data_IF_001440499519
#
_entry.id   IF_001440499519
#
_cell.length_a   1.000
_cell.length_b   1.000
_cell.length_c   1.000
_cell.angle_alpha   90.00
_cell.angle_beta   90.00
_cell.angle_gamma   90.00
#
_symmetry.space_group_name_H-M   'P 1'
#
loop_
_entity.id
_entity.type
_entity.pdbx_description
1 polymer ?
#
# COMPACT_ATOMS: atom_id res chain seq x y z
N UNK A 1 19.53 1.51 26.37
CA UNK A 1 18.09 2.12 26.47
C UNK A 1 17.37 1.66 27.15
N UNK A 2 15.70 1.34 27.59
CA UNK A 2 15.21 0.69 27.98
C UNK A 2 14.27 0.19 26.67
N UNK A 3 14.38 -1.09 27.09
CA UNK A 3 13.86 -2.10 25.75
C UNK A 3 12.11 -2.07 25.59
N UNK A 4 11.80 -1.02 24.64
CA UNK A 4 10.34 -0.90 24.52
C UNK A 4 9.23 -2.42 24.70
N UNK A 5 8.21 -2.30 25.18
CA UNK A 5 7.38 -3.28 25.31
C UNK A 5 6.76 -4.55 24.28
N UNK A 6 7.04 -4.15 23.39
CA UNK A 6 6.60 -4.85 22.24
C UNK A 6 7.96 -5.54 21.88
N UNK A 7 9.31 -5.39 22.10
CA UNK A 7 10.00 -5.80 21.53
C UNK A 7 10.90 -6.90 22.49
N UNK A 8 10.42 -6.56 23.61
CA UNK A 8 11.10 -7.54 24.92
C UNK A 8 10.59 -9.27 24.50
N UNK A 9 9.87 -9.52 24.14
CA UNK A 9 9.39 -10.58 23.46
C UNK A 9 10.72 -11.67 22.24
N UNK A 10 10.89 -10.88 21.15
CA UNK A 10 11.92 -11.11 20.40
C UNK A 10 12.96 -11.37 20.98
N UNK A 11 13.51 -10.11 22.15
CA UNK A 11 14.82 -10.64 22.54
C UNK A 11 14.41 -12.13 23.65
N UNK A 12 14.03 -12.26 23.66
CA UNK A 12 13.64 -13.45 25.38
C UNK A 12 13.73 -14.68 24.20
N UNK A 13 13.15 -14.76 22.71
CA UNK A 13 13.08 -15.64 22.00
C UNK A 13 14.45 -15.71 21.47
N UNK A 14 14.89 -14.72 21.46
CA UNK A 14 16.63 -14.55 20.66
C UNK A 14 16.22 -14.28 19.30
N UNK A 15 15.05 -14.24 18.52
CA UNK A 15 14.96 -13.28 17.46
C UNK A 15 15.78 -12.11 17.18
N UNK A 16 15.82 -11.09 18.10
CA UNK A 16 16.86 -10.17 17.96
C UNK A 16 17.85 -10.22 19.25
N UNK A 17 18.55 -9.28 19.44
CA UNK A 17 19.71 -9.62 20.25
C UNK A 17 19.50 -8.25 21.06
N UNK A 18 19.47 -6.77 20.80
CA UNK A 18 19.53 -5.74 21.46
C UNK A 18 18.54 -4.75 20.82
N UNK A 19 18.15 -3.60 21.51
CA UNK A 19 17.22 -2.16 20.70
C UNK A 19 18.28 -1.17 20.55
N UNK A 20 19.11 -0.46 19.09
CA UNK A 20 19.90 0.23 19.39
C UNK A 20 19.39 1.53 19.68
N UNK A 21 18.16 1.86 18.61
CA UNK A 21 17.50 3.67 18.42
C UNK A 21 16.51 3.43 17.95
N UNK A 22 15.92 4.10 18.83
CA UNK A 22 14.63 4.79 17.84
C UNK A 22 14.70 5.13 16.18
N UNK A 23 13.44 4.86 15.44
CA UNK A 23 14.12 5.14 14.15
C UNK A 23 12.94 6.39 13.64
N UNK A 24 11.97 6.27 13.69
CA UNK A 24 10.23 6.70 13.75
C UNK A 24 9.36 6.14 14.48
N UNK A 25 9.06 7.47 14.82
CA UNK A 25 7.18 6.83 15.77
C UNK A 25 6.34 7.58 14.60
N UNK A 26 5.20 7.21 14.68
CA UNK A 26 3.83 7.19 13.57
C UNK A 26 2.51 7.16 14.34
N UNK A 27 1.71 7.48 14.14
CA UNK A 27 0.33 7.20 14.94
C UNK A 27 0.37 5.92 14.75
N UNK A 28 0.34 5.11 13.30
CA UNK A 28 0.18 3.79 13.58
C UNK A 28 0.61 2.29 13.99
N UNK A 29 2.61 3.21 13.84
CA UNK A 29 3.30 2.12 14.01
C UNK A 29 4.70 3.06 14.79
N UNK A 30 5.63 2.33 15.31
CA UNK A 30 6.93 2.65 15.89
C UNK A 30 7.51 1.81 15.05
N UNK A 31 8.75 2.45 14.69
CA UNK A 31 10.06 1.82 13.89
C UNK A 31 11.16 1.59 15.07
N UNK A 32 12.13 0.99 15.35
CA UNK A 32 13.71 0.86 15.59
C UNK A 32 14.37 0.15 14.68
N UNK A 33 15.41 0.73 15.33
CA UNK A 33 16.87 -0.53 14.73
C UNK A 33 17.31 -1.07 15.62
N UNK A 34 17.37 -2.48 15.43
CA UNK A 34 17.44 -4.05 16.12
C UNK A 34 19.06 -4.40 15.68
N UNK A 35 19.49 -5.04 16.40
CA UNK A 35 20.60 -6.33 16.03
C UNK A 35 19.93 -7.80 16.13
N UNK A 36 20.94 -8.52 15.05
CA UNK A 36 20.70 -9.53 15.19
C UNK A 36 21.55 -10.67 14.14
N UNK A 37 22.52 -11.26 15.26
CA UNK A 37 23.39 -11.42 15.08
C UNK A 37 24.42 -10.69 14.24
N UNK A 38 24.77 -10.83 13.41
CA UNK A 38 25.55 -9.93 12.49
C UNK A 38 24.86 -8.38 11.91
N UNK A 39 23.52 -8.69 11.66
CA UNK A 39 22.30 -8.10 10.97
C UNK A 39 22.08 -6.68 11.73
N UNK A 40 22.09 -5.59 11.24
CA UNK A 40 21.16 -4.55 11.50
C UNK A 40 20.03 -4.70 10.58
N UNK A 41 18.64 -4.19 11.38
CA UNK A 41 17.49 -4.78 11.12
C UNK A 41 16.43 -3.40 11.57
N UNK A 42 15.25 -2.89 10.86
CA UNK A 42 14.54 -2.37 11.31
C UNK A 42 13.42 -3.38 11.91
N UNK A 43 12.62 -2.90 13.28
CA UNK A 43 11.61 -3.93 13.95
C UNK A 43 10.41 -2.41 13.91
N UNK A 44 9.42 -2.84 12.83
CA UNK A 44 7.93 -2.42 12.97
C UNK A 44 7.15 -2.60 13.85
N UNK A 45 6.86 -2.18 14.91
CA UNK A 45 5.98 -2.27 16.02
C UNK A 45 4.24 -1.86 15.53
N UNK A 46 3.58 -2.08 15.48
CA UNK A 46 2.16 -1.89 15.17
C UNK A 46 1.81 -1.58 16.48
N UNK A 47 0.95 -0.14 16.32
CA UNK A 47 -0.03 0.35 17.44
C UNK A 47 -1.43 -0.33 17.41
N UNK A 48 -1.57 -0.99 18.54
CA UNK A 48 -3.44 -1.39 18.88
C UNK A 48 -4.15 -0.66 18.07
N UNK A 49 -5.41 -1.55 17.61
CA UNK A 49 -5.81 -0.96 16.65
C UNK A 49 -7.13 -0.12 16.93
N UNK A 50 -7.54 0.26 18.51
CA UNK A 50 -8.17 1.14 18.91
C UNK A 50 -7.68 2.68 19.01
N UNK A 51 -6.72 2.76 18.73
CA UNK A 51 -5.73 3.94 18.34
C UNK A 51 -5.46 4.26 17.09
N UNK A 52 -6.29 3.75 16.25
CA UNK A 52 -6.24 3.81 14.40
C UNK A 52 -7.47 4.59 14.52
N UNK A 53 -7.14 5.96 14.13
CA UNK A 53 -8.21 7.07 13.33
C UNK A 53 -9.54 6.37 12.33
N UNK A 54 -10.79 6.54 12.60
CA UNK A 54 -11.95 6.61 11.92
C UNK A 54 -12.01 6.15 10.62
N UNK A 55 -11.32 7.71 10.19
CA UNK A 55 -11.95 8.29 8.93
C UNK A 55 -11.31 7.27 7.86
N UNK A 56 -10.33 6.95 7.72
CA UNK A 56 -9.41 5.80 6.43
C UNK A 56 -9.88 4.64 6.91
N UNK A 57 -11.32 4.23 7.21
CA UNK A 57 -11.63 2.91 6.76
C UNK A 57 -12.73 2.83 6.07
N UNK A 58 -13.44 3.73 5.40
CA UNK A 58 -14.65 3.38 4.64
C UNK A 58 -14.27 3.39 3.64
N UNK A 59 -13.66 4.09 2.63
CA UNK A 59 -12.72 4.37 1.20
C UNK A 59 -11.92 2.65 0.69
N UNK A 60 -10.97 2.12 2.09
CA UNK A 60 -9.91 1.25 2.30
C UNK A 60 -10.82 -0.26 2.18
N UNK A 61 -12.02 -0.64 2.83
CA UNK A 61 -12.33 -1.45 3.25
C UNK A 61 -13.88 -2.49 1.74
N UNK A 62 -14.07 -1.33 1.26
CA UNK A 62 -14.46 -1.39 -0.10
C UNK A 62 -13.81 -2.37 -1.27
N UNK A 63 -14.27 -3.82 -1.60
CA UNK A 63 -13.25 -4.71 -2.43
C UNK A 63 -12.70 -6.20 -1.34
N UNK A 64 -12.53 -6.24 -0.31
CA UNK A 64 -12.25 -6.81 0.67
C UNK A 64 -13.38 -8.14 0.68
N UNK A 65 -13.59 -9.06 -0.23
CA UNK A 65 -14.47 -10.08 -0.10
C UNK A 65 -13.81 -10.86 -0.01
N UNK A 66 -13.65 -11.50 1.61
CA UNK A 66 -13.08 -12.96 1.73
C UNK A 66 -14.06 -14.15 0.89
N UNK A 67 -13.53 -14.91 -0.16
CA UNK A 67 -13.54 -16.02 -0.60
C UNK A 67 -13.90 -17.18 0.34
N UNK A 68 -14.89 -17.46 0.96
CA UNK A 68 -15.47 -18.63 1.60
C UNK A 68 -16.74 -18.64 2.57
N UNK A 69 -17.62 -18.95 1.82
CA UNK A 69 -18.89 -19.11 2.51
C UNK A 69 -19.37 -19.43 3.79
N UNK A 70 -18.34 -19.69 4.97
CA UNK A 70 -17.97 -20.09 5.75
C UNK A 70 -17.89 -19.09 7.35
N UNK A 71 -16.57 -18.81 6.50
CA UNK A 71 -15.82 -17.33 7.35
C UNK A 71 -17.17 -16.04 7.86
N UNK A 72 -17.69 -15.46 6.26
CA UNK A 72 -18.66 -14.75 5.90
C UNK A 72 -19.83 -14.95 7.52
N UNK A 73 -19.94 -15.68 7.62
CA UNK A 73 -21.12 -16.00 8.77
C UNK A 73 -20.94 -16.19 10.24
N UNK A 74 -19.47 -16.03 10.71
CA UNK A 74 -18.91 -16.33 11.84
C UNK A 74 -18.27 -14.72 12.10
N UNK A 75 -18.60 -13.62 10.67
CA UNK A 75 -18.11 -12.13 11.14
C UNK A 75 -18.89 -11.36 11.40
N UNK A 76 -20.20 -12.02 11.40
CA UNK A 76 -21.47 -11.39 11.95
C UNK A 76 -21.67 -11.30 13.31
N UNK A 77 -21.28 -12.06 14.00
CA UNK A 77 -21.95 -12.00 15.70
C UNK A 77 -20.31 -11.25 15.90
N UNK A 78 -19.72 -9.95 16.39
CA UNK A 78 -19.17 -9.45 17.20
C UNK A 78 -18.53 -9.50 18.06
N UNK A 79 -18.27 -10.61 18.57
CA UNK A 79 -17.70 -11.18 19.48
C UNK A 79 -15.50 -10.95 19.81
N UNK A 80 -15.33 -10.46 21.19
CA UNK A 80 -14.03 -9.91 21.43
C UNK A 80 -13.59 -11.51 20.50
N UNK A 81 -13.54 -12.54 20.26
CA UNK A 81 -12.71 -13.72 19.54
C UNK A 81 -12.56 -13.55 17.80
N UNK A 82 -13.61 -12.95 17.22
CA UNK A 82 -13.97 -12.17 16.00
C UNK A 82 -13.33 -11.44 15.54
N UNK A 83 -13.25 -10.33 16.17
CA UNK A 83 -12.43 -8.90 16.17
C UNK A 83 -10.62 -9.44 16.68
N UNK A 84 -10.51 -10.40 17.27
CA UNK A 84 -9.08 -11.06 17.58
C UNK A 84 -8.39 -11.51 16.05
N UNK A 85 -9.74 -12.91 15.36
CA UNK A 85 -9.12 -13.15 14.28
C UNK A 85 -9.31 -12.34 13.34
N UNK A 86 -9.86 -11.38 12.86
CA UNK A 86 -9.73 -10.44 11.94
C UNK A 86 -8.83 -9.19 12.36
N UNK A 87 -8.10 -9.48 13.53
CA UNK A 87 -6.56 -8.98 13.82
C UNK A 87 -5.36 -9.44 13.22
N UNK A 88 -5.27 -10.81 13.16
CA UNK A 88 -4.57 -11.67 12.87
C UNK A 88 -4.72 -11.46 11.99
N UNK A 89 -5.60 -12.23 11.04
CA UNK A 89 -5.54 -12.14 9.65
C UNK A 89 -5.48 -10.70 8.77
N UNK A 90 -5.59 -9.71 9.83
CA UNK A 90 -5.01 -8.46 9.17
C UNK A 90 -3.71 -7.94 9.14
N UNK A 91 -2.83 -8.47 9.55
CA UNK A 91 -1.83 -8.46 10.55
C UNK A 91 -0.94 -9.06 9.32
N UNK A 92 -0.97 -10.05 8.84
CA UNK A 92 -0.91 -10.85 7.89
C UNK A 92 -0.48 -9.80 6.63
N UNK A 93 -1.01 -9.50 6.10
CA UNK A 93 -1.39 -8.60 4.86
C UNK A 93 0.03 -7.80 4.73
N UNK A 94 0.51 -6.98 5.30
CA UNK A 94 1.62 -6.27 4.57
C UNK A 94 2.55 -6.89 4.65
N UNK A 95 3.24 -7.71 6.16
CA UNK A 95 4.07 -8.62 5.95
C UNK A 95 4.08 -9.65 4.20
N UNK A 96 2.81 -10.49 4.07
CA UNK A 96 2.52 -10.99 2.69
C UNK A 96 2.95 -10.04 1.84
N UNK A 97 2.51 -8.70 1.53
CA UNK A 97 2.56 -7.90 0.46
C UNK A 97 4.01 -7.80 0.18
N UNK A 98 4.75 -7.76 1.56
CA UNK A 98 6.51 -7.38 1.23
C UNK A 98 7.00 -8.63 0.59
N UNK A 99 6.72 -9.76 0.98
CA UNK A 99 7.14 -11.18 0.49
C UNK A 99 7.18 -11.14 -1.03
N UNK A 100 6.00 -11.03 -1.81
CA UNK A 100 5.50 -10.63 -2.86
C UNK A 100 5.97 -9.51 -3.64
N UNK A 101 6.12 -8.40 -3.26
CA UNK A 101 6.93 -7.56 -3.73
C UNK A 101 8.43 -7.78 -4.18
N UNK A 102 9.26 -8.43 -2.95
CA UNK A 102 10.42 -8.65 -3.16
C UNK A 102 10.38 -9.64 -4.09
N UNK A 103 9.66 -10.87 -4.26
CA UNK A 103 9.93 -12.30 -5.42
C UNK A 103 9.59 -11.67 -6.56
N UNK A 104 8.61 -10.30 -6.85
CA UNK A 104 8.64 -9.82 -8.17
C UNK A 104 9.17 -8.89 -8.78
N UNK A 105 10.54 -8.47 -7.70
CA UNK A 105 11.69 -7.81 -7.82
C UNK A 105 11.65 -5.86 -7.62
N UNK A 106 10.89 -5.80 -7.10
CA UNK A 106 10.53 -4.10 -6.33
C UNK A 106 11.28 -4.10 -5.27
N UNK A 107 12.08 -2.60 -5.60
CA UNK A 107 12.65 -2.58 -4.65
C UNK A 107 12.25 -1.81 -3.13
N UNK A 108 12.12 -3.03 -2.62
CA UNK A 108 11.54 -2.61 -1.03
C UNK A 108 12.13 -3.41 0.04
N UNK A 109 12.61 -3.01 1.03
CA UNK A 109 12.83 -3.46 2.52
C UNK A 109 12.60 -5.02 2.39
N UNK A 110 14.04 -5.66 2.61
CA UNK A 110 13.74 -7.15 2.63
C UNK A 110 13.10 -7.64 3.89
N UNK A 111 11.83 -8.48 3.86
CA UNK A 111 11.04 -9.00 5.13
C UNK A 111 11.77 -9.87 6.08
N UNK A 112 12.01 -10.27 6.62
CA UNK A 112 12.97 -11.41 7.57
C UNK A 112 11.76 -11.75 8.29
N UNK A 113 10.90 -11.45 9.12
CA UNK A 113 9.88 -12.37 10.16
C UNK A 113 9.18 -11.27 10.31
N UNK A 114 7.50 -11.68 10.89
CA UNK A 114 7.06 -10.98 11.48
C UNK A 114 6.72 -12.19 12.54
N UNK A 115 7.17 -11.58 13.47
CA UNK A 115 7.12 -12.31 15.44
C UNK A 115 6.08 -10.85 16.49
N UNK A 116 5.74 -11.82 16.62
CA UNK A 116 4.47 -11.11 18.16
C UNK A 116 4.00 -10.22 17.90
N UNK A 117 3.74 -9.56 16.89
CA UNK A 117 3.27 -8.57 16.08
C UNK A 117 3.97 -7.54 15.89
N UNK A 118 5.06 -7.95 15.41
CA UNK A 118 6.47 -7.07 14.62
C UNK A 118 6.72 -7.73 13.77
N UNK A 119 6.95 -6.86 12.57
CA UNK A 119 7.68 -6.81 11.04
C UNK A 119 8.77 -6.62 11.40
N UNK A 120 10.31 -7.50 11.38
CA UNK A 120 11.42 -7.32 11.06
C UNK A 120 11.70 -7.17 9.56
N UNK A 121 12.61 -5.93 9.15
CA UNK A 121 13.13 -5.89 8.04
C UNK A 121 14.25 -5.41 8.06
N UNK A 122 15.06 -5.69 6.60
CA UNK A 122 16.43 -4.55 6.42
C UNK A 122 16.45 -3.17 6.57
N UNK A 123 17.18 -2.55 7.26
CA UNK A 123 17.75 -1.66 7.65
C UNK A 123 17.93 -1.22 6.51
N UNK A 124 17.22 0.26 5.60
CA UNK A 124 17.50 1.00 4.10
C UNK A 124 19.15 1.96 4.40
N UNK A 125 19.91 2.20 4.17
CA UNK A 125 20.91 2.79 4.67
C UNK A 125 21.76 3.76 3.42
N UNK A 126 22.33 4.81 3.88
CA UNK A 126 23.07 5.56 3.13
C UNK A 126 24.98 4.74 3.03
N UNK A 127 25.67 5.32 2.24
CA UNK A 127 27.09 4.96 2.14
C UNK A 127 27.67 5.20 3.50
N UNK A 128 27.41 5.81 4.22
CA UNK A 128 27.87 6.18 5.44
C UNK A 128 27.23 5.12 6.76
N UNK A 129 26.26 4.30 6.53
CA UNK A 129 25.77 2.91 6.75
C UNK A 129 25.04 3.86 7.95
N UNK A 130 24.52 5.32 7.74
CA UNK A 130 23.43 5.54 8.53
C UNK A 130 21.74 5.16 7.78
N UNK A 131 20.75 5.91 8.16
CA UNK A 131 19.58 5.77 7.69
C UNK A 131 19.29 6.43 6.23
N UNK A 132 18.70 6.19 5.72
CA UNK A 132 18.67 6.34 4.17
C UNK A 132 18.02 7.55 4.06
N UNK A 133 18.01 8.78 3.61
CA UNK A 133 17.63 9.88 3.38
C UNK A 133 16.12 9.46 2.76
N UNK A 134 15.15 10.21 2.95
CA UNK A 134 13.85 10.14 1.99
C UNK A 134 14.13 10.90 0.73
N UNK A 135 13.23 10.90 -0.26
CA UNK A 135 13.86 11.28 -1.76
C UNK A 135 13.41 12.39 -1.75
N UNK A 136 12.27 13.21 -0.72
CA UNK A 136 12.03 14.50 -0.56
C UNK A 136 13.11 15.57 0.49
N UNK A 137 14.10 14.31 1.01
CA UNK A 137 15.72 15.07 1.50
C UNK A 137 16.42 14.98 0.49
N UNK A 138 16.68 14.89 -0.77
CA UNK A 138 17.78 15.00 -1.20
C UNK A 138 17.50 16.01 -2.57
N UNK A 139 18.54 16.73 -2.94
CA UNK A 139 18.81 17.09 -4.27
C UNK A 139 19.45 16.80 -5.27
N UNK A 140 18.97 15.84 -6.51
CA UNK A 140 19.10 15.35 -7.85
C UNK A 140 19.90 16.24 -8.53
N UNK A 141 20.86 15.50 -9.40
CA UNK A 141 21.03 15.86 -10.70
C UNK A 141 20.06 15.42 -11.67
N UNK A 142 19.76 16.12 -13.07
CA UNK A 142 19.06 15.74 -13.95
C UNK A 142 19.33 14.40 -14.26
N UNK A 143 20.28 14.07 -14.57
CA UNK A 143 20.35 12.57 -15.10
C UNK A 143 19.97 11.34 -13.55
N UNK A 144 20.31 11.76 -12.62
CA UNK A 144 19.97 10.72 -11.72
C UNK A 144 18.18 11.00 -11.56
N UNK A 145 17.57 12.31 -11.75
CA UNK A 145 16.45 12.12 -11.32
C UNK A 145 15.66 11.17 -12.46
N UNK A 146 16.24 11.31 -13.97
CA UNK A 146 15.75 10.00 -14.72
C UNK A 146 15.84 8.95 -14.40
N UNK A 147 16.90 8.58 -13.67
CA UNK A 147 17.11 7.06 -13.18
C UNK A 147 16.16 6.65 -12.72
N UNK A 148 16.44 7.33 -11.26
CA UNK A 148 15.20 7.19 -10.15
C UNK A 148 13.91 7.42 -10.93
N UNK A 149 13.42 8.00 -11.44
CA UNK A 149 12.26 7.83 -12.28
C UNK A 149 11.63 7.03 -12.95
N UNK A 150 12.59 6.17 -13.91
CA UNK A 150 12.38 4.89 -14.98
C UNK A 150 12.57 3.88 -13.75
N UNK A 151 12.91 4.04 -12.56
CA UNK A 151 13.49 3.12 -11.72
C UNK A 151 12.05 2.59 -10.54
N UNK A 152 11.45 3.55 -10.49
CA UNK A 152 10.29 3.76 -9.43
C UNK A 152 8.77 3.29 -10.19
N UNK A 153 9.35 4.06 -11.45
CA UNK A 153 7.78 3.26 -12.09
C UNK A 153 8.10 2.15 -12.95
N UNK A 154 9.12 1.47 -13.15
CA UNK A 154 9.37 -0.28 -12.82
C UNK A 154 8.86 -0.79 -11.63
N UNK A 155 9.07 -0.09 -10.83
CA UNK A 155 8.79 -1.04 -9.62
C UNK A 155 7.09 -0.89 -9.49
N UNK A 156 6.48 0.33 -9.71
CA UNK A 156 5.05 0.45 -9.70
C UNK A 156 4.23 -0.22 -10.86
N UNK A 157 5.24 -0.56 -12.26
CA UNK A 157 4.75 -1.86 -12.64
C UNK A 157 4.39 -3.05 -12.22
N UNK A 158 5.17 -3.56 -11.51
CA UNK A 158 5.35 -4.44 -11.02
C UNK A 158 4.48 -4.50 -9.89
N UNK A 159 4.57 -3.84 -8.78
CA UNK A 159 3.33 -4.14 -8.30
C UNK A 159 1.73 -3.94 -8.55
N UNK A 160 1.50 -3.26 -9.78
CA UNK A 160 0.47 -3.51 -10.24
C UNK A 160 -0.10 -4.68 -11.25
N UNK A 161 1.39 -5.44 -11.51
CA UNK A 161 0.80 -6.54 -12.30
C UNK A 161 0.42 -7.63 -10.93
N UNK A 162 0.96 -7.20 -9.92
CA UNK A 162 0.32 -8.36 -8.40
C UNK A 162 -1.00 -8.00 -8.21
N UNK A 163 -1.60 -6.96 -9.31
CA UNK A 163 -2.65 -6.32 -8.61
C UNK A 163 -2.89 -5.68 -7.34
N UNK A 164 -1.61 -4.86 -7.04
CA UNK A 164 -1.27 -4.12 -5.70
C UNK A 164 -0.84 -2.58 -6.27
N UNK A 165 -2.10 -1.94 -5.51
CA UNK A 165 -1.27 -0.48 -5.59
C UNK A 165 -1.40 0.39 -4.03
N UNK A 166 -0.16 0.55 -4.10
CA UNK A 166 0.40 1.57 -2.90
C UNK A 166 -0.37 2.70 -1.88
N UNK A 167 -0.88 3.41 -2.64
CA UNK A 167 -2.09 3.84 -2.51
C UNK A 167 -1.74 5.39 -1.22
N UNK A 168 -0.57 5.35 -1.27
CA UNK A 168 -0.12 6.80 -0.59
C UNK A 168 1.79 6.85 -1.10
N UNK A 169 1.50 6.91 -2.54
CA UNK A 169 3.36 7.11 -2.66
C UNK A 169 3.71 8.28 -2.99
N UNK A 170 4.67 8.57 -2.34
CA UNK A 170 5.49 9.92 -2.18
C UNK A 170 6.18 10.17 -2.07
N UNK A 171 7.20 11.34 -1.98
CA UNK A 171 8.47 11.70 -1.99
C UNK A 171 9.18 11.15 -0.54
N UNK A 172 7.74 11.07 0.14
CA UNK A 172 7.97 10.87 1.54
C UNK A 172 8.21 9.09 2.13
N UNK A 173 7.63 8.15 0.97
CA UNK A 173 7.57 7.04 1.24
C UNK A 173 8.85 6.70 0.34
N UNK A 174 9.65 7.18 -0.08
CA UNK A 174 10.85 6.60 -0.99
C UNK A 174 12.09 6.83 0.35
N UNK A 175 13.30 5.85 0.30
CA UNK A 175 14.01 6.24 0.58
C UNK A 175 14.96 6.08 -0.44
N UNK A 176 16.17 6.61 -0.02
CA UNK A 176 17.49 6.46 -1.48
C UNK A 176 18.20 5.60 -0.63
N UNK A 177 18.96 4.41 -1.63
CA UNK A 177 20.01 4.00 -0.76
C UNK A 177 21.42 4.28 -1.90
N UNK A 178 22.27 3.88 -1.86
CA UNK A 178 23.59 4.15 -2.93
C UNK A 178 23.05 3.15 -4.33
N UNK A 179 21.90 2.00 -4.13
CA UNK A 179 21.65 0.94 -5.10
C UNK A 179 20.59 1.75 -5.67
N UNK A 180 20.12 2.84 -5.43
CA UNK A 180 18.86 3.83 -5.94
C UNK A 180 17.79 3.74 -5.09
N UNK A 181 16.36 3.94 -5.35
CA UNK A 181 14.91 4.54 -4.62
C UNK A 181 14.84 3.37 -4.21
N UNK A 182 14.25 3.01 -2.79
CA UNK A 182 13.73 1.77 -2.05
C UNK A 182 12.24 2.27 -1.78
N UNK A 183 10.68 1.50 -2.09
CA UNK A 183 10.11 2.15 -1.30
C UNK A 183 9.53 1.94 -0.51
N UNK A 184 8.92 2.37 0.62
CA UNK A 184 8.65 1.77 2.16
C UNK A 184 7.63 2.50 2.35
N UNK A 185 6.78 1.68 3.79
CA UNK A 185 5.60 1.97 4.55
C UNK A 185 4.23 1.82 3.33
N UNK A 186 3.72 0.26 3.41
CA UNK A 186 2.80 -0.22 2.44
C UNK A 186 1.54 -0.40 3.82
N UNK A 187 1.61 0.96 4.16
CA UNK A 187 0.39 0.43 5.41
C UNK A 187 -1.24 0.08 4.97
N UNK A 188 -1.53 0.43 3.90
CA UNK A 188 -2.41 -0.09 2.85
C UNK A 188 -2.31 -0.36 1.23
N UNK A 189 -1.60 -1.70 0.67
CA UNK A 189 -2.11 -2.17 0.13
C UNK A 189 -2.85 -2.51 -0.29
N UNK A 190 -3.75 -1.67 -1.78
CA UNK A 190 -4.98 -1.61 -2.02
C UNK A 190 -4.95 -2.90 -3.50
N UNK A 191 -5.96 -3.54 -3.55
CA UNK A 191 -6.46 -3.94 -4.16
C UNK A 191 -6.85 -3.76 -5.64
N UNK A 192 -5.85 -3.74 -6.91
CA UNK A 192 -6.37 -2.83 -8.14
C UNK A 192 -7.80 -3.48 -8.67
N UNK A 193 -8.36 -4.81 -8.42
CA UNK A 193 -9.34 -5.32 -9.25
C UNK A 193 -10.65 -5.32 -8.33
N UNK A 194 -10.50 -4.96 -6.61
CA UNK A 194 -10.75 -5.34 -5.71
C UNK A 194 -11.34 -3.67 -5.54
N UNK A 195 -10.88 -2.48 -5.88
CA UNK A 195 -11.23 -1.14 -5.35
C UNK A 195 -11.56 -0.33 -6.18
N UNK A 196 -12.42 0.29 -6.40
CA UNK A 196 -13.09 1.46 -7.18
C UNK A 196 -12.46 2.95 -7.14
N UNK A 197 -11.64 2.97 -5.94
CA UNK A 197 -10.55 3.83 -6.57
C UNK A 197 -9.40 3.80 -6.06
N UNK A 198 -9.21 2.45 -6.65
CA UNK A 198 -7.95 2.06 -7.06
C UNK A 198 -7.11 3.05 -7.86
N UNK A 199 -7.75 2.65 -9.29
CA UNK A 199 -7.76 3.79 -10.70
C UNK A 199 -6.44 5.26 -10.13
N UNK A 200 -8.08 5.88 -9.05
CA UNK A 200 -7.41 7.50 -8.99
C UNK A 200 -6.38 7.59 -7.90
N UNK A 201 -5.97 5.97 -7.20
CA UNK A 201 -4.92 5.92 -6.10
C UNK A 201 -3.73 5.84 -7.11
N UNK A 202 -3.25 4.76 -8.12
CA UNK A 202 -2.48 4.85 -8.73
C UNK A 202 -2.47 5.79 -9.33
N UNK A 203 -3.25 6.88 -10.13
CA UNK A 203 -2.91 7.95 -10.72
C UNK A 203 -2.00 9.01 -9.74
N UNK A 204 -2.32 9.10 -8.70
CA UNK A 204 -2.02 10.15 -8.09
C UNK A 204 -0.84 9.15 -7.34
N UNK A 205 -0.56 8.53 -6.88
CA UNK A 205 0.81 7.69 -6.45
C UNK A 205 1.66 7.83 -7.53
N UNK A 206 1.86 7.64 -9.26
CA UNK A 206 2.78 8.09 -9.73
C UNK A 206 2.80 9.61 -10.39
N UNK A 207 1.63 10.18 -10.40
CA UNK A 207 1.74 11.87 -10.42
C UNK A 207 2.98 12.67 -9.47
N UNK A 208 2.25 12.03 -8.44
CA UNK A 208 3.48 12.30 -6.91
C UNK A 208 4.95 12.28 -6.87
N UNK A 209 5.23 10.76 -8.10
CA UNK A 209 6.89 10.74 -8.29
C UNK A 209 7.15 12.00 -9.47
N UNK A 210 5.90 11.31 -10.61
CA UNK A 210 6.44 12.80 -11.35
C UNK A 210 6.40 13.78 -11.25
N UNK A 211 5.89 14.74 -10.32
CA UNK A 211 5.76 15.72 -9.58
C UNK A 211 7.31 16.26 -9.28
N UNK A 212 7.60 15.41 -8.20
CA UNK A 212 8.68 15.51 -7.48
C UNK A 212 10.23 15.73 -8.21
N UNK A 213 10.27 14.17 -9.23
CA UNK A 213 11.32 14.08 -9.80
C UNK A 213 11.68 15.36 -10.87
N UNK A 214 10.19 15.76 -11.50
CA UNK A 214 10.19 16.89 -12.52
C UNK A 214 10.69 17.78 -11.98
N UNK A 215 11.05 18.27 -10.73
CA UNK A 215 11.55 19.43 -10.27
C UNK A 215 12.99 19.58 -10.87
N UNK A 216 13.47 18.28 -10.91
CA UNK A 216 15.04 18.44 -11.39
C UNK A 216 14.92 17.95 -13.06
N UNK A 217 13.84 17.29 -13.48
CA UNK A 217 13.97 16.70 -14.88
C UNK A 217 12.41 17.14 -15.44
N UNK A 218 12.46 18.31 -15.82
CA UNK A 218 10.98 19.29 -16.32
C UNK A 218 10.30 18.20 -17.39
N UNK A 219 11.08 17.82 -18.14
CA UNK A 219 10.59 17.19 -19.57
C UNK A 219 9.52 15.74 -18.94
N UNK A 220 10.43 15.08 -17.62
CA UNK A 220 8.81 13.79 -16.87
C UNK A 220 7.56 14.62 -16.26
N UNK A 221 7.43 16.04 -16.62
CA UNK A 221 6.00 16.48 -16.32
C UNK A 221 5.25 16.11 -17.51
N UNK A 222 5.32 15.90 -18.35
CA UNK A 222 5.20 16.08 -19.60
C UNK A 222 4.96 14.73 -19.89
N UNK A 223 5.11 13.32 -19.01
CA UNK A 223 4.64 11.93 -18.71
C UNK A 223 3.68 11.23 -18.31
N UNK A 224 3.03 10.46 -18.75
CA UNK A 224 1.54 9.83 -18.15
C UNK A 224 1.38 8.39 -18.19
N UNK A 225 2.61 7.99 -17.69
CA UNK A 225 2.84 6.41 -17.42
C UNK A 225 1.51 5.69 -16.44
N UNK A 226 1.10 7.00 -15.32
CA UNK A 226 0.19 6.31 -14.83
C UNK A 226 -1.57 5.78 -15.50
N UNK A 227 -1.22 6.25 -16.41
CA UNK A 227 -3.02 6.36 -17.48
C UNK A 227 -2.30 4.93 -18.37
N UNK A 228 -0.90 5.71 -19.02
CA UNK A 228 -0.71 4.08 -20.16
C UNK A 228 -0.97 3.08 -19.15
N UNK A 229 -0.10 2.72 -18.09
CA UNK A 229 0.02 1.36 -17.43
C UNK A 229 -1.47 0.89 -16.74
N UNK A 230 -2.10 1.59 -16.22
CA UNK A 230 -3.49 1.58 -16.01
C UNK A 230 -4.10 0.68 -17.09
N UNK A 231 -4.22 1.63 -18.62
CA UNK A 231 -4.96 0.80 -19.68
C UNK A 231 -4.56 -0.39 -20.16
N UNK A 232 -3.11 -0.43 -19.52
CA UNK A 232 -2.97 -1.85 -20.21
C UNK A 232 -3.22 -3.01 -18.89
N UNK A 233 -3.22 -2.30 -17.50
CA UNK A 233 -3.79 -3.85 -16.68
C UNK A 233 -5.71 -4.27 -17.07
N UNK A 234 -6.34 -2.76 -17.10
CA UNK A 234 -7.71 -3.03 -17.81
C UNK A 234 -7.73 -4.06 -18.54
N UNK A 235 -7.29 -3.71 -19.76
CA UNK A 235 -6.75 -4.93 -21.19
C UNK A 235 -6.42 -6.02 -20.61
N UNK A 236 -5.51 -6.35 -19.67
CA UNK A 236 -4.96 -8.10 -19.06
C UNK A 236 -3.92 -7.94 -20.00
N UNK A 237 -3.22 -6.80 -19.96
CA UNK A 237 -2.05 -6.55 -21.04
C UNK A 237 -0.49 -6.40 -20.21
N UNK A 238 -0.73 -5.92 -19.18
CA UNK A 238 0.32 -5.19 -18.51
C UNK A 238 1.01 -6.55 -17.86
N UNK A 239 2.39 -6.12 -17.60
CA UNK A 239 3.28 -7.66 -17.09
C UNK A 239 4.47 -6.87 -16.69
N UNK A 240 4.71 -7.33 -15.43
CA UNK A 240 6.37 -6.68 -14.82
C UNK A 240 7.45 -6.36 -15.69
N UNK A 241 7.05 -6.52 -17.05
CA UNK A 241 8.28 -6.54 -18.12
C UNK A 241 7.67 -5.39 -19.21
N UNK A 242 6.37 -4.80 -19.14
CA UNK A 242 5.89 -3.86 -19.95
C UNK A 242 6.81 -2.52 -19.77
N UNK A 243 7.30 -2.46 -21.46
CA UNK A 243 7.67 -1.27 -21.55
C UNK A 243 7.05 -0.10 -21.84
N UNK A 244 6.67 0.58 -21.35
CA UNK A 244 5.80 1.86 -21.27
C UNK A 244 6.66 2.89 -21.87
N UNK A 245 5.98 3.55 -22.75
CA UNK A 245 6.21 4.82 -23.39
C UNK A 245 6.26 6.04 -22.57
N UNK A 246 5.54 6.54 -21.28
CA UNK A 246 5.22 7.43 -21.07
C UNK A 246 4.06 7.98 -21.77
N UNK A 247 3.73 8.22 -22.81
CA UNK A 247 2.48 8.73 -23.45
C UNK A 247 1.39 8.15 -24.00
N UNK A 248 -0.02 9.27 -23.16
CA UNK A 248 -1.38 8.10 -23.48
C UNK A 248 -1.76 9.60 -24.60
N UNK A 249 -2.89 8.93 -25.01
CA UNK A 249 -4.06 9.66 -25.64
C UNK A 249 -5.14 9.70 -24.62
N UNK A 250 -5.38 10.51 -24.14
CA UNK A 250 -7.09 10.65 -23.60
C UNK A 250 -8.11 10.85 -24.10
N UNK A 251 -8.75 10.03 -24.23
CA UNK A 251 -10.18 10.02 -24.57
C UNK A 251 -10.91 11.67 -24.44
N UNK A 252 -10.93 12.05 -25.51
CA UNK A 252 -11.29 14.07 -25.40
C UNK A 252 -12.83 13.82 -25.25
N UNK A 253 -13.68 12.82 -25.84
CA UNK A 253 -15.07 12.56 -25.51
C UNK A 253 -15.61 12.79 -24.32
N UNK A 254 -16.20 14.26 -24.08
CA UNK A 254 -16.93 14.04 -22.65
C UNK A 254 -17.51 13.14 -22.47
N UNK A 255 -17.07 12.72 -21.44
CA UNK A 255 -18.00 11.12 -20.34
C UNK A 255 -19.97 11.93 -20.52
N UNK A 256 -20.43 10.68 -21.47
CA UNK A 256 -22.39 11.09 -21.63
C UNK A 256 -22.91 11.02 -19.79
N UNK A 257 -22.82 12.59 -19.42
CA UNK A 257 -23.05 12.79 -17.87
C UNK A 257 -24.60 12.13 -17.78
N UNK A 258 -25.54 11.93 -19.05
CA UNK A 258 -26.89 11.32 -18.96
C UNK A 258 -26.79 10.10 -19.21
N UNK A 259 -25.61 9.10 -19.14
CA UNK A 259 -25.45 7.52 -18.83
C UNK A 259 -25.27 7.45 -17.46
N UNK A 260 -23.78 8.14 -17.40
CA UNK A 260 -23.64 7.66 -15.88
C UNK A 260 -25.09 8.30 -14.73
N UNK A 261 -25.51 9.46 -15.05
CA UNK A 261 -27.10 9.80 -14.73
C UNK A 261 -28.05 8.85 -14.80
N UNK A 262 -28.13 7.96 -15.73
CA UNK A 262 -28.94 7.30 -15.57
C UNK A 262 -28.78 5.76 -14.79
N UNK A 263 -27.83 5.30 -15.14
CA UNK A 263 -26.83 4.25 -14.17
C UNK A 263 -27.26 4.70 -12.94
N UNK A 264 -27.30 5.71 -12.26
CA UNK A 264 -27.44 5.89 -10.74
C UNK A 264 -28.67 6.21 -10.65
N UNK A 265 -29.91 6.55 -11.10
CA UNK A 265 -31.30 6.48 -11.10
C UNK A 265 -31.66 5.12 -11.07
N UNK A 266 -31.13 4.29 -11.84
CA UNK A 266 -31.44 2.58 -11.99
C UNK A 266 -30.97 1.99 -10.90
N UNK A 267 -29.62 2.32 -10.29
CA UNK A 267 -29.40 1.46 -8.94
C UNK A 267 -30.17 2.26 -7.61
N UNK A 268 -30.46 3.84 -7.79
CA UNK A 268 -31.49 4.24 -6.98
C UNK A 268 -32.87 3.15 -6.85
N UNK A 269 -33.06 3.05 -7.58
CA UNK A 269 -34.78 2.53 -8.20
C UNK A 269 -34.86 0.80 -7.57
N UNK A 270 -33.83 0.34 -8.54
CA UNK A 270 -33.30 -1.16 -7.59
C UNK A 270 -33.50 -1.18 -6.39
N UNK A 271 -32.63 -0.02 -6.02
CA UNK A 271 -32.36 -0.43 -4.11
C UNK A 271 -33.96 0.04 -3.09
N UNK A 272 -34.83 0.83 -3.81
CA UNK A 272 -36.26 1.23 -3.65
C UNK A 272 -37.14 0.14 -3.44
N UNK A 273 -37.33 -0.61 -4.94
CA UNK A 273 -37.73 -1.54 -4.97
C UNK A 273 -37.42 -2.79 -4.02
N UNK A 274 -36.05 -3.24 -3.79
CA UNK A 274 -35.92 -4.38 -2.71
C UNK A 274 -36.09 -3.92 -1.33
N UNK A 275 -36.22 -2.24 -1.04
CA UNK A 275 -36.48 -1.77 0.29
C UNK A 275 -37.90 -1.91 0.40
N UNK A 276 -38.88 -1.61 -0.08
CA UNK A 276 -40.39 -2.00 -0.37
C UNK A 276 -40.54 -2.99 -0.23
N UNK A 277 -39.82 -4.32 -0.94
CA UNK A 277 -39.74 -5.77 -0.63
C UNK A 277 -39.66 -6.75 0.35
N UNK A 278 -38.74 -5.84 1.29
CA UNK A 278 -38.48 -6.54 3.05
C UNK A 278 -39.30 -5.75 3.65
N UNK A 279 -39.79 -4.33 3.63
CA UNK A 279 -40.50 -4.07 4.55
C UNK A 279 -42.04 -4.51 4.19
N UNK A 280 -42.76 -5.04 2.91
CA UNK A 280 -44.11 -5.67 2.50
C UNK A 280 -43.48 -7.08 3.33
N UNK A 281 -42.49 -8.05 3.25
CA UNK A 281 -42.60 -8.96 3.75
C UNK A 281 -42.45 -9.10 5.23
N UNK A 282 -41.83 -7.79 5.79
CA UNK A 282 -42.11 -7.59 7.67
C UNK A 282 -43.02 -7.74 8.04
N UNK A 283 -44.11 -6.70 7.65
CA UNK A 283 -45.89 -6.72 7.35
C UNK A 283 -46.47 -7.61 7.52
N UNK A 284 -46.44 -8.76 6.58
CA UNK A 284 -47.33 -9.99 6.27
C UNK A 284 -46.83 -11.40 7.40
N UNK A 285 -45.81 -11.02 8.09
CA UNK A 285 -45.65 -12.05 9.41
C UNK A 285 -46.13 -11.40 10.79
N UNK A 286 -46.80 -10.34 10.94
CA UNK A 286 -47.36 -9.47 12.15
C UNK A 286 -48.55 -10.12 12.19
#
# INVERSE_FOLDING_TARGET
MKTPKGLQPLIDDGVIDEVLRPLKSGKEASVYVVSAGADILCAKVYKDMAQRSFQARVQYQEGRKVRGSRQARAMGKATKFGRKEAETAWKNTEADALYQLVDAGVHVPKPRGYFHGVLLMDLVTDDAGHSAPRLGEVELEPEQARVFHTSLIGDVVKMLSLGLVHGDLSEYNVLVSPDGPVVIDFPQVVSAAGNNAARDMLLRDVHNLRDCLGRFAPELLETHYGEEMWALFEKGELRPDSVLTGRFKFDTRRADVRAIRASIEDARQENLIRQQGREAAAEDED
#
